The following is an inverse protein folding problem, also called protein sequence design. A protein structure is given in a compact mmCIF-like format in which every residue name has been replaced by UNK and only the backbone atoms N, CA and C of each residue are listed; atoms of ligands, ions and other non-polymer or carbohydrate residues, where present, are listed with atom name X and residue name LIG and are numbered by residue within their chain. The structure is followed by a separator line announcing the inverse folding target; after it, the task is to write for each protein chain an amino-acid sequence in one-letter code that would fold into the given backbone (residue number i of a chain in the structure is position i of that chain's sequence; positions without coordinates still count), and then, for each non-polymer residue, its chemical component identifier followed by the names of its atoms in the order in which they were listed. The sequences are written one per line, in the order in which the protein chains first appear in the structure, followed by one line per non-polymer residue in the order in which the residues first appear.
data_IF_980420979090
#
_entry.id   IF_980420979090
#
_cell.length_a   1.000
_cell.length_b   1.000
_cell.length_c   1.000
_cell.angle_alpha   90.00
_cell.angle_beta   90.00
_cell.angle_gamma   90.00
#
_symmetry.space_group_name_H-M   'P 1'
#
loop_
_entity.id
_entity.type
_entity.pdbx_description
1 polymer ?
#
# COMPACT_ATOMS: atom_id res chain seq x y z
N UNK A 1 -37.04 -56.70 -12.96
CA UNK A 1 -36.55 -55.01 -12.30
C UNK A 1 -35.83 -54.96 -11.03
N UNK A 2 -35.10 -55.41 -10.77
CA UNK A 2 -34.62 -55.78 -9.05
C UNK A 2 -32.95 -55.02 -8.71
N UNK A 3 -32.55 -54.25 -10.17
CA UNK A 3 -31.01 -54.03 -10.36
C UNK A 3 -31.08 -52.10 -9.84
N UNK A 4 -32.01 -51.89 -10.77
CA UNK A 4 -32.31 -50.35 -10.76
C UNK A 4 -32.87 -49.82 -9.53
N UNK A 5 -32.97 -50.83 -8.52
CA UNK A 5 -33.48 -49.92 -7.01
C UNK A 5 -31.93 -50.09 -6.26
N UNK A 6 -30.97 -50.54 -6.36
CA UNK A 6 -29.83 -50.52 -5.22
C UNK A 6 -29.19 -49.48 -6.09
N UNK A 7 -28.79 -49.39 -7.17
CA UNK A 7 -28.13 -48.02 -7.84
C UNK A 7 -28.82 -46.82 -7.43
N UNK A 8 -29.94 -46.55 -7.30
CA UNK A 8 -30.55 -45.66 -6.71
C UNK A 8 -30.05 -45.08 -5.21
N UNK A 9 -30.21 -46.30 -4.12
CA UNK A 9 -30.16 -46.35 -2.69
C UNK A 9 -28.36 -46.22 -2.38
N UNK A 10 -27.38 -46.47 -3.28
CA UNK A 10 -26.10 -46.13 -3.64
C UNK A 10 -26.07 -44.38 -3.53
N UNK A 11 -26.40 -43.89 -4.39
CA UNK A 11 -26.48 -42.99 -5.15
C UNK A 11 -27.09 -41.53 -3.81
N UNK A 12 -28.16 -42.02 -2.98
CA UNK A 12 -28.84 -41.51 -1.80
C UNK A 12 -27.65 -41.31 -0.80
N UNK A 13 -26.88 -42.10 0.12
CA UNK A 13 -26.22 -42.42 0.72
C UNK A 13 -24.90 -41.61 0.38
N UNK A 14 -24.29 -41.38 -1.14
CA UNK A 14 -23.10 -40.25 -1.18
C UNK A 14 -23.54 -38.86 -0.73
N UNK A 15 -24.71 -38.64 -0.15
CA UNK A 15 -25.44 -37.25 -0.21
C UNK A 15 -24.98 -36.68 1.30
N UNK A 16 -24.87 -37.73 2.30
CA UNK A 16 -24.58 -37.03 3.42
C UNK A 16 -23.47 -36.95 3.89
N UNK A 17 -22.17 -36.57 3.73
CA UNK A 17 -20.73 -35.93 4.12
C UNK A 17 -21.09 -34.93 4.52
N UNK A 18 -21.04 -34.42 5.26
CA UNK A 18 -20.63 -33.01 5.66
C UNK A 18 -19.51 -32.53 5.44
N UNK A 19 -19.49 -31.73 4.15
CA UNK A 19 -17.84 -31.09 4.06
C UNK A 19 -17.60 -30.25 5.12
N UNK A 20 -16.79 -30.94 6.26
CA UNK A 20 -16.15 -30.16 7.03
C UNK A 20 -15.30 -29.10 6.00
N UNK A 21 -15.53 -27.91 6.01
CA UNK A 21 -15.07 -27.28 5.35
C UNK A 21 -14.59 -26.21 6.67
N UNK A 22 -13.14 -26.52 7.32
CA UNK A 22 -12.77 -25.74 8.33
C UNK A 22 -12.08 -24.59 7.77
N UNK A 23 -13.26 -23.57 7.74
CA UNK A 23 -12.64 -22.28 7.63
C UNK A 23 -12.25 -22.13 8.88
N UNK A 24 -10.87 -22.16 8.98
CA UNK A 24 -9.86 -21.28 9.63
C UNK A 24 -10.58 -19.36 9.85
N UNK A 25 -11.60 -19.55 10.98
CA UNK A 25 -11.73 -18.43 11.64
C UNK A 25 -10.58 -18.04 11.20
N UNK A 26 -10.07 -16.70 10.78
CA UNK A 26 -8.85 -16.08 11.26
C UNK A 26 -9.58 -16.14 12.76
N UNK A 27 -9.49 -16.27 13.91
CA UNK A 27 -9.67 -15.61 15.58
C UNK A 27 -8.67 -14.18 14.82
N UNK A 28 -9.64 -13.54 15.35
CA UNK A 28 -9.46 -11.81 15.07
C UNK A 28 -8.70 -11.57 16.23
N UNK A 29 -7.19 -11.33 15.78
CA UNK A 29 -6.38 -11.45 17.09
C UNK A 29 -6.75 -9.87 16.98
N UNK A 30 -6.64 -9.40 18.23
CA UNK A 30 -7.02 -8.00 18.96
C UNK A 30 -5.05 -7.61 18.49
N UNK A 31 -4.73 -7.74 17.37
CA UNK A 31 -3.29 -7.10 17.00
C UNK A 31 -3.09 -5.74 17.56
N UNK A 32 -3.04 -5.67 18.86
CA UNK A 32 -2.13 -4.19 19.52
C UNK A 32 -1.26 -3.66 18.50
N UNK A 33 -1.54 -2.69 17.59
CA UNK A 33 -0.92 -1.77 17.32
C UNK A 33 -0.57 -0.74 18.27
N UNK A 34 0.78 -0.60 17.62
CA UNK A 34 1.60 0.70 18.96
C UNK A 34 2.07 1.08 18.07
N UNK A 35 2.02 2.87 18.58
CA UNK A 35 2.52 3.98 17.83
C UNK A 35 4.07 3.96 18.52
N UNK A 36 4.76 4.37 17.75
CA UNK A 36 6.27 4.19 18.42
C UNK A 36 6.91 5.84 18.11
N UNK A 37 6.08 6.79 17.17
CA UNK A 37 6.33 7.67 16.63
C UNK A 37 7.45 8.90 17.58
N UNK A 38 6.67 8.65 19.00
CA UNK A 38 7.73 9.75 20.09
C UNK A 38 8.89 8.81 20.62
N UNK A 39 8.76 7.63 20.58
CA UNK A 39 9.82 6.65 21.23
C UNK A 39 11.08 6.52 20.01
N UNK A 40 10.62 6.27 18.72
CA UNK A 40 11.47 6.12 17.84
C UNK A 40 12.63 7.22 17.37
N UNK A 41 13.97 6.40 17.44
CA UNK A 41 15.02 7.23 17.63
C UNK A 41 15.30 7.87 15.66
N UNK A 42 14.83 7.27 15.18
CA UNK A 42 14.89 7.72 13.51
C UNK A 42 13.64 8.48 13.56
N UNK A 43 14.29 10.21 12.85
CA UNK A 43 13.20 11.06 12.41
C UNK A 43 12.54 10.51 11.30
N UNK A 44 11.58 10.25 10.99
CA UNK A 44 10.60 9.80 9.98
C UNK A 44 10.34 11.33 9.03
N UNK A 45 11.46 11.41 7.85
CA UNK A 45 10.61 12.38 7.25
C UNK A 45 9.68 11.94 6.12
N UNK A 46 8.52 12.67 6.63
CA UNK A 46 6.83 12.75 6.21
C UNK A 46 7.17 12.90 4.55
N UNK A 47 7.49 12.44 3.70
CA UNK A 47 6.71 12.33 2.18
C UNK A 47 6.01 13.47 2.16
N UNK A 48 6.19 14.61 2.01
CA UNK A 48 5.05 15.85 1.93
C UNK A 48 4.36 15.96 0.76
N UNK A 49 2.97 15.37 1.11
CA UNK A 49 2.03 15.20 -0.22
C UNK A 49 2.02 16.89 -0.78
N UNK A 50 3.01 17.43 -1.59
CA UNK A 50 2.30 18.32 -2.39
C UNK A 50 1.33 17.82 -3.42
N UNK A 51 -0.08 18.10 -2.89
CA UNK A 51 -1.20 17.95 -3.69
C UNK A 51 -1.00 19.52 -4.62
N UNK A 52 -0.81 19.24 -5.81
CA UNK A 52 -0.39 20.15 -7.09
C UNK A 52 -2.40 20.29 -7.47
N UNK A 53 -2.51 21.27 -6.85
CA UNK A 53 -4.09 21.95 -7.69
C UNK A 53 -3.44 22.14 -9.17
N UNK A 54 -4.50 21.58 -10.02
CA UNK A 54 -4.89 22.17 -11.23
C UNK A 54 -4.87 23.90 -11.93
N UNK A 55 -3.77 24.24 -12.03
CA UNK A 55 -4.58 25.87 -12.77
C UNK A 55 -5.55 25.51 -13.35
N UNK A 56 -6.12 26.95 -13.45
CA UNK A 56 -6.98 27.02 -14.55
C UNK A 56 -6.84 26.45 -16.04
N UNK A 57 -5.99 26.66 -16.26
CA UNK A 57 -5.36 26.24 -18.32
C UNK A 57 -5.88 24.65 -18.26
N UNK A 58 -4.81 23.62 -16.81
CA UNK A 58 -4.69 22.93 -16.58
C UNK A 58 -5.90 22.05 -16.66
N UNK A 59 -7.15 22.65 -15.88
CA UNK A 59 -8.43 22.39 -15.72
C UNK A 59 -9.32 22.39 -16.65
N UNK A 60 -9.49 23.43 -17.82
CA UNK A 60 -10.01 23.20 -18.85
C UNK A 60 -9.40 22.04 -20.13
N UNK A 61 -7.67 22.03 -19.89
CA UNK A 61 -7.55 20.74 -20.67
C UNK A 61 -8.00 19.68 -19.86
N UNK A 62 -8.23 19.08 -18.90
CA UNK A 62 -8.52 17.54 -18.21
C UNK A 62 -10.03 17.29 -18.40
N UNK A 63 -10.45 18.40 -18.50
CA UNK A 63 -12.31 18.05 -18.80
C UNK A 63 -12.46 17.63 -19.77
N UNK A 64 -11.51 17.87 -21.33
CA UNK A 64 -11.91 17.41 -22.45
C UNK A 64 -11.44 16.02 -22.54
N UNK A 65 -10.93 15.78 -21.87
CA UNK A 65 -10.34 14.16 -21.78
C UNK A 65 -10.56 12.96 -21.66
N UNK A 66 -10.95 12.03 -22.39
CA UNK A 66 -11.30 10.79 -22.08
C UNK A 66 -11.32 10.03 -21.35
N UNK A 67 -9.67 9.78 -20.91
CA UNK A 67 -9.49 9.01 -19.26
C UNK A 67 -8.95 9.98 -18.31
N UNK A 68 -9.49 9.32 -17.26
CA UNK A 68 -8.92 10.13 -16.17
C UNK A 68 -7.57 10.04 -15.62
N UNK A 69 -6.65 11.25 -15.57
CA UNK A 69 -5.62 12.26 -15.42
C UNK A 69 -5.49 12.41 -13.93
N UNK A 70 -5.12 11.72 -12.99
CA UNK A 70 -4.47 11.93 -11.47
C UNK A 70 -3.11 12.47 -11.21
N UNK A 71 -2.01 11.86 -12.15
CA UNK A 71 -1.22 11.53 -11.97
C UNK A 71 -0.51 13.40 -11.56
N UNK A 72 0.15 13.62 -10.30
CA UNK A 72 0.68 14.54 -9.80
C UNK A 72 1.80 15.49 -10.38
N UNK A 73 2.73 14.51 -10.79
CA UNK A 73 3.69 15.03 -11.38
C UNK A 73 3.31 15.43 -13.19
N UNK A 74 2.31 14.71 -13.54
CA UNK A 74 2.01 15.16 -14.82
C UNK A 74 1.04 16.55 -14.54
N UNK A 75 0.56 17.01 -13.95
CA UNK A 75 -0.33 18.17 -13.62
C UNK A 75 0.67 18.83 -13.52
N UNK A 76 1.69 18.96 -12.19
CA UNK A 76 2.60 19.27 -12.23
C UNK A 76 3.28 20.25 -13.26
N UNK A 77 3.83 19.46 -14.25
CA UNK A 77 4.50 19.37 -15.70
C UNK A 77 3.68 20.47 -16.72
N UNK A 78 2.24 20.35 -16.58
CA UNK A 78 1.47 20.93 -17.06
C UNK A 78 1.20 22.10 -16.38
N UNK A 79 1.00 22.44 -15.52
CA UNK A 79 1.08 24.01 -14.77
C UNK A 79 2.40 24.66 -15.07
N UNK A 80 3.61 23.82 -15.32
CA UNK A 80 4.51 24.97 -15.07
C UNK A 80 4.77 25.06 -16.87
N UNK A 81 3.67 24.36 -17.79
CA UNK A 81 3.96 25.04 -18.80
C UNK A 81 3.06 26.14 -19.42
N UNK A 82 3.37 26.81 -20.46
CA UNK A 82 2.75 28.08 -20.66
C UNK A 82 2.14 27.94 -22.48
N UNK A 83 0.95 27.60 -22.32
CA UNK A 83 0.53 27.66 -23.88
C UNK A 83 -0.21 29.40 -24.26
N UNK A 84 0.53 30.13 -25.57
CA UNK A 84 -0.03 31.42 -25.79
C UNK A 84 -0.10 31.01 -27.23
N UNK A 85 -1.60 30.41 -27.77
CA UNK A 85 -1.55 30.73 -29.41
C UNK A 85 -2.16 31.96 -30.05
N UNK A 86 -1.65 32.32 -30.95
CA UNK A 86 -1.73 33.52 -31.39
C UNK A 86 -3.63 33.50 -32.00
N UNK A 87 -4.27 34.39 -31.50
CA UNK A 87 -6.35 34.67 -31.85
C UNK A 87 -5.84 34.93 -33.30
N UNK A 88 -4.85 35.12 -34.03
CA UNK A 88 -5.30 35.32 -35.21
C UNK A 88 -4.38 33.60 -36.00
N UNK A 89 -4.21 33.09 -35.43
CA UNK A 89 -3.41 31.73 -35.90
C UNK A 89 -4.28 31.03 -36.67
N UNK A 90 -4.53 31.58 -37.87
CA UNK A 90 -5.23 30.28 -39.18
C UNK A 90 -4.39 29.54 -39.86
N UNK A 91 -4.98 28.39 -39.85
CA UNK A 91 -3.89 27.20 -40.45
C UNK A 91 -3.00 26.66 -39.68
N UNK A 92 -2.44 27.01 -38.36
CA UNK A 92 -1.27 26.60 -37.39
C UNK A 92 -2.26 25.17 -36.67
N UNK A 93 -1.86 24.01 -37.07
CA UNK A 93 -1.57 22.57 -36.38
C UNK A 93 -0.66 22.40 -35.91
N UNK A 94 0.01 21.96 -34.75
CA UNK A 94 0.49 21.26 -34.35
C UNK A 94 0.03 20.33 -33.20
N UNK A 95 0.71 19.05 -33.34
CA UNK A 95 0.87 18.07 -32.10
C UNK A 95 2.03 17.57 -31.27
N UNK A 96 1.80 17.98 -30.46
CA UNK A 96 3.35 17.81 -29.27
C UNK A 96 3.29 16.66 -28.28
N UNK A 97 3.92 15.86 -28.59
CA UNK A 97 4.24 14.27 -27.56
C UNK A 97 4.59 14.80 -26.42
N UNK A 98 4.14 14.58 -25.63
CA UNK A 98 4.87 14.64 -23.88
C UNK A 98 5.42 13.86 -23.59
N UNK A 99 5.04 12.65 -23.94
CA UNK A 99 5.54 11.02 -23.45
C UNK A 99 4.98 10.14 -23.07
N UNK A 100 5.14 9.05 -22.43
CA UNK A 100 4.59 8.08 -22.07
C UNK A 100 4.32 8.72 -20.44
N UNK A 101 3.35 8.47 -19.66
CA UNK A 101 2.84 8.70 -18.54
C UNK A 101 1.81 7.62 -18.25
N UNK A 102 1.91 7.22 -16.58
CA UNK A 102 0.95 6.50 -15.90
C UNK A 102 0.44 8.14 -15.36
N UNK A 103 -1.33 7.50 -16.01
CA UNK A 103 -2.53 8.32 -15.89
C UNK A 103 -3.51 8.71 -14.57
N UNK A 104 -3.34 7.20 -14.11
CA UNK A 104 -4.29 7.04 -12.98
C UNK A 104 -4.40 5.82 -12.26
N UNK A 105 -4.34 6.09 -10.97
CA UNK A 105 -4.74 4.62 -10.55
C UNK A 105 -5.95 4.28 -9.40
N UNK A 106 -6.40 3.18 -9.95
CA UNK A 106 -7.90 2.73 -9.03
C UNK A 106 -7.43 1.58 -8.46
N UNK A 107 -7.30 1.50 -6.86
CA UNK A 107 -7.81 0.82 -6.42
C UNK A 107 -8.58 0.31 -5.97
N UNK A 108 -8.50 -1.24 -6.30
CA UNK A 108 -9.50 -2.40 -6.24
C UNK A 108 -9.91 -2.98 -4.60
N UNK A 109 -8.63 -3.46 -3.93
CA UNK A 109 -8.66 -4.23 -2.88
C UNK A 109 -7.61 -3.49 -1.92
N UNK A 110 -7.51 -3.32 -0.94
CA UNK A 110 -6.64 -2.44 0.54
C UNK A 110 -7.08 -3.05 1.58
N UNK A 111 -5.92 -3.79 1.77
CA UNK A 111 -6.11 -4.89 2.88
C UNK A 111 -4.12 -4.35 3.92
N UNK A 112 -4.39 -4.57 5.30
CA UNK A 112 -3.63 -4.46 6.44
C UNK A 112 -3.30 -5.77 6.58
N UNK A 113 -2.07 -6.29 6.14
CA UNK A 113 -1.43 -7.23 6.92
C UNK A 113 -0.81 -6.72 8.28
N UNK A 114 -0.64 -7.08 9.63
CA UNK A 114 -0.49 -7.01 11.29
C UNK A 114 1.04 -7.37 11.12
N UNK A 115 1.18 -8.35 10.84
CA UNK A 115 2.85 -9.27 10.62
C UNK A 115 3.74 -9.65 9.47
N UNK A 116 3.62 -8.63 8.74
CA UNK A 116 4.33 -8.32 7.71
C UNK A 116 6.06 -8.74 7.77
N UNK A 117 6.60 -7.89 8.28
CA UNK A 117 8.03 -8.09 8.60
C UNK A 117 8.33 -8.06 9.58
N UNK A 118 8.94 -8.91 10.50
CA UNK A 118 9.79 -9.00 11.90
C UNK A 118 10.27 -7.89 11.86
N UNK A 119 11.12 -6.94 12.65
CA UNK A 119 11.79 -5.87 13.00
C UNK A 119 12.75 -6.04 13.89
N UNK A 120 12.46 -7.22 15.54
CA UNK A 120 13.30 -7.67 16.20
C UNK A 120 12.33 -8.11 17.35
N UNK A 121 13.36 -8.85 18.12
CA UNK A 121 12.91 -10.16 18.72
C UNK A 121 13.86 -10.09 20.15
N UNK A 122 12.69 -9.50 21.12
CA UNK A 122 13.50 -9.27 22.65
C UNK A 122 13.40 -10.78 23.33
N UNK A 123 14.34 -11.42 23.74
CA UNK A 123 14.24 -12.80 24.54
C UNK A 123 14.40 -12.75 26.25
N UNK A 124 13.86 -12.83 26.93
CA UNK A 124 14.42 -12.41 28.35
C UNK A 124 13.54 -14.23 29.01
N UNK A 125 15.42 -15.25 29.30
CA UNK A 125 15.34 -16.23 30.27
C UNK A 125 14.61 -16.38 31.84
N UNK A 126 13.90 -16.81 31.81
CA UNK A 126 13.53 -17.03 33.52
C UNK A 126 13.11 -18.12 34.07
N UNK A 127 14.04 -18.80 33.37
CA UNK A 127 13.63 -20.50 33.52
C UNK A 127 14.34 -21.09 34.71
N UNK A 128 15.25 -19.89 35.39
CA UNK A 128 15.67 -20.68 36.97
C UNK A 128 15.40 -19.22 37.86
N UNK A 129 14.28 -18.68 37.51
CA UNK A 129 14.39 -17.84 38.36
C UNK A 129 13.16 -18.06 39.86
N UNK A 130 13.09 -17.43 40.80
CA UNK A 130 12.38 -17.48 41.72
C UNK A 130 11.21 -16.52 41.57
N UNK A 131 11.37 -15.59 40.84
CA UNK A 131 10.44 -14.50 40.84
C UNK A 131 9.85 -14.53 38.78
N UNK A 132 8.70 -13.58 39.23
CA UNK A 132 8.57 -13.75 37.56
C UNK A 132 9.22 -12.47 37.23
N UNK A 133 9.47 -11.92 36.05
CA UNK A 133 10.65 -11.19 35.56
C UNK A 133 9.27 -10.15 34.58
N UNK A 134 9.87 -9.07 33.97
CA UNK A 134 9.03 -8.37 32.86
C UNK A 134 10.42 -8.00 31.63
N UNK A 135 9.76 -8.06 30.65
CA UNK A 135 10.15 -8.02 29.30
C UNK A 135 9.36 -6.61 28.61
N UNK A 136 10.71 -6.03 28.14
CA UNK A 136 9.60 -5.10 27.08
C UNK A 136 10.85 -4.26 25.91
N UNK A 137 9.58 -3.77 24.85
CA UNK A 137 10.91 -3.87 23.68
C UNK A 137 11.99 -2.85 23.59
N UNK A 138 12.81 -3.53 22.66
CA UNK A 138 13.79 -2.37 22.96
C UNK A 138 14.97 -2.94 21.59
N UNK A 139 15.32 -1.81 20.55
CA UNK A 139 15.12 -2.05 19.19
C UNK A 139 16.56 -2.44 19.75
N UNK A 140 17.28 -3.51 18.85
CA UNK A 140 18.70 -3.82 19.07
C UNK A 140 19.39 -3.08 18.22
N UNK A 141 18.54 -3.25 16.93
CA UNK A 141 19.46 -2.70 15.20
C UNK A 141 18.60 -1.86 14.38
N UNK A 142 19.37 -1.27 13.88
CA UNK A 142 17.89 -0.18 13.10
C UNK A 142 18.35 -0.98 12.05
N UNK A 143 16.61 -0.86 11.71
CA UNK A 143 16.24 -1.37 10.43
C UNK A 143 15.01 -0.83 9.71
N UNK A 144 15.39 -0.90 8.29
CA UNK A 144 14.94 -0.40 6.84
C UNK A 144 14.10 -1.51 6.67
N UNK A 145 12.81 -0.87 6.17
CA UNK A 145 11.39 -1.67 5.81
C UNK A 145 11.01 -0.83 4.73
N UNK A 146 11.34 -1.54 3.33
CA UNK A 146 11.31 -0.82 2.07
C UNK A 146 9.99 -1.58 1.53
N UNK A 147 8.97 -0.54 1.09
CA UNK A 147 8.19 -1.12 0.20
C UNK A 147 8.51 -1.77 -1.16
N UNK A 148 7.68 -2.44 -1.70
CA UNK A 148 7.71 -2.51 -3.14
C UNK A 148 6.55 -2.56 -3.78
N UNK A 149 6.51 -2.68 -5.56
CA UNK A 149 5.50 -2.28 -6.18
C UNK A 149 5.46 -4.59 -6.51
N UNK A 150 4.33 -4.98 -6.47
CA UNK A 150 4.20 -6.44 -6.61
C UNK A 150 4.75 -6.77 -8.40
N UNK A 151 4.56 -6.09 -9.03
CA UNK A 151 4.73 -5.87 -10.58
C UNK A 151 5.83 -4.90 -10.76
N UNK A 152 6.55 -5.35 -12.28
CA UNK A 152 7.83 -4.56 -12.57
C UNK A 152 7.30 -3.79 -13.60
N UNK A 153 7.20 -2.40 -13.55
CA UNK A 153 5.95 -1.74 -14.06
C UNK A 153 7.69 -0.46 -14.36
N UNK A 154 7.56 0.15 -15.61
CA UNK A 154 8.79 1.63 -15.61
C UNK A 154 7.34 2.90 -14.93
N UNK A 155 8.49 3.78 -14.73
CA UNK A 155 7.93 4.71 -14.03
C UNK A 155 7.54 4.57 -12.35
N UNK A 156 8.18 3.50 -12.12
CA UNK A 156 8.02 3.22 -10.56
C UNK A 156 7.69 3.98 -9.60
N UNK A 157 8.43 4.95 -9.70
CA UNK A 157 8.08 6.38 -8.52
C UNK A 157 6.81 7.00 -8.54
N UNK A 158 6.46 7.61 -9.48
CA UNK A 158 5.32 8.22 -9.78
C UNK A 158 4.37 6.82 -9.81
N UNK A 159 3.73 5.96 -9.99
CA UNK A 159 3.41 4.82 -9.76
C UNK A 159 2.76 4.79 -8.01
N UNK A 160 4.12 4.76 -7.46
CA UNK A 160 4.19 4.60 -5.98
C UNK A 160 3.59 6.00 -5.16
N UNK A 161 3.43 6.65 -5.88
CA UNK A 161 3.62 8.07 -5.84
C UNK A 161 1.90 8.32 -5.75
N UNK A 162 1.58 7.97 -7.01
CA UNK A 162 0.00 8.06 -6.97
C UNK A 162 -1.17 6.71 -6.11
N UNK A 163 -0.24 5.20 -6.05
CA UNK A 163 -0.92 4.48 -4.67
C UNK A 163 -0.80 5.16 -3.76
N UNK A 164 0.91 5.02 -3.19
CA UNK A 164 0.53 5.92 -1.89
C UNK A 164 -0.44 7.45 -1.09
N UNK A 165 -1.08 8.22 -2.25
CA UNK A 165 -1.78 8.94 -1.96
C UNK A 165 -3.47 8.38 -2.64
N UNK A 166 -4.02 7.50 -2.98
CA UNK A 166 -4.58 6.85 -3.29
C UNK A 166 -5.04 5.55 -1.58
N UNK A 167 -3.95 5.01 -1.27
CA UNK A 167 -3.99 4.57 0.17
C UNK A 167 -4.17 5.42 1.01
N UNK A 168 -3.62 6.04 1.21
CA UNK A 168 -3.55 6.95 2.43
C UNK A 168 -5.60 8.21 2.32
N UNK A 169 -5.70 7.69 1.40
CA UNK A 169 -7.55 8.82 1.07
C UNK A 169 -8.16 7.26 1.48
N UNK A 170 -7.80 6.33 1.87
CA UNK A 170 -8.72 4.99 2.33
C UNK A 170 -8.09 4.84 4.09
N UNK A 171 -7.01 5.09 4.30
CA UNK A 171 -6.36 4.60 5.42
C UNK A 171 -6.35 6.03 6.30
N UNK A 172 -6.53 5.68 7.32
CA UNK A 172 -6.10 7.57 8.40
C UNK A 172 -4.59 7.15 9.57
N UNK A 173 -3.49 5.69 8.79
CA UNK A 173 -2.27 4.99 8.76
C UNK A 173 -0.99 5.94 8.13
N UNK A 174 0.18 6.16 9.13
CA UNK A 174 1.41 7.36 8.64
C UNK A 174 2.25 6.20 7.50
N UNK A 175 1.29 5.92 6.06
CA UNK A 175 1.84 5.23 5.46
C UNK A 175 3.07 5.80 4.74
N UNK A 176 3.95 4.87 3.98
CA UNK A 176 5.37 5.21 3.31
C UNK A 176 5.96 4.08 2.79
N UNK A 177 6.61 4.07 1.60
CA UNK A 177 7.30 3.12 0.82
C UNK A 177 8.53 2.53 1.50
N UNK A 178 9.04 3.58 2.57
CA UNK A 178 10.39 3.40 3.39
C UNK A 178 10.15 3.67 4.85
N UNK A 179 10.08 2.63 5.59
CA UNK A 179 9.65 2.93 7.23
C UNK A 179 11.42 2.39 7.75
N UNK A 180 11.43 3.04 8.75
CA UNK A 180 12.97 2.96 9.65
C UNK A 180 12.74 3.19 10.93
N UNK A 181 12.90 1.82 11.51
CA UNK A 181 12.45 1.71 13.21
C UNK A 181 14.09 2.32 13.67
N UNK A 182 14.54 2.97 14.23
CA UNK A 182 15.82 3.35 14.89
C UNK A 182 16.03 2.17 16.16
N UNK A 183 18.03 2.45 16.10
CA UNK A 183 18.46 1.87 16.93
C UNK A 183 17.94 2.43 18.52
N UNK A 184 18.17 1.24 19.59
CA UNK A 184 17.68 2.31 20.80
C UNK A 184 16.24 2.44 21.14
N UNK A 185 15.45 2.77 20.18
CA UNK A 185 13.71 2.67 20.42
C UNK A 185 13.34 1.82 21.67
N UNK A 186 12.86 2.10 22.36
CA UNK A 186 12.13 2.08 23.56
C UNK A 186 10.89 2.06 23.94
N UNK A 187 10.09 1.31 24.21
CA UNK A 187 8.69 1.29 24.68
C UNK A 187 8.59 1.12 26.49
N UNK A 188 7.89 2.02 26.79
CA UNK A 188 7.13 1.31 28.64
C UNK A 188 6.75 0.19 29.01
N UNK A 189 5.76 -0.43 27.79
CA UNK A 189 5.10 -1.11 27.81
C UNK A 189 5.61 -2.65 28.25
N UNK A 190 5.48 -3.33 29.43
CA UNK A 190 5.75 -4.92 29.61
C UNK A 190 5.41 -5.65 29.79
N UNK A 191 5.92 -6.82 29.51
CA UNK A 191 5.22 -8.45 29.33
C UNK A 191 5.59 -9.40 30.41
N UNK A 192 4.56 -9.50 31.12
CA UNK A 192 5.06 -10.33 32.60
C UNK A 192 5.63 -11.68 31.96
N UNK A 193 6.96 -12.57 32.46
CA UNK A 193 7.47 -14.02 31.88
C UNK A 193 7.39 -14.54 33.32
N UNK A 194 6.55 -15.57 33.07
CA UNK A 194 6.68 -16.25 34.67
C UNK A 194 7.65 -17.03 34.61
N UNK A 195 7.96 -17.21 36.21
CA UNK A 195 8.83 -18.28 36.85
C UNK A 195 8.91 -19.81 35.90
N UNK A 196 9.91 -20.28 35.79
CA UNK A 196 10.33 -21.75 34.63
C UNK A 196 9.92 -21.40 33.35
N UNK A 197 10.10 -20.22 32.83
CA UNK A 197 10.12 -20.14 31.38
C UNK A 197 10.40 -19.45 30.52
N UNK A 198 10.37 -19.13 29.44
CA UNK A 198 11.27 -17.98 28.82
C UNK A 198 10.23 -17.08 28.25
N UNK A 199 10.59 -16.03 28.12
CA UNK A 199 9.64 -15.08 27.52
C UNK A 199 10.37 -14.78 25.89
N UNK A 200 9.61 -14.45 25.17
CA UNK A 200 9.97 -13.95 23.38
C UNK A 200 8.94 -13.01 22.89
N UNK A 201 9.43 -11.74 22.97
CA UNK A 201 8.68 -10.81 22.36
C UNK A 201 8.83 -10.14 20.93
N UNK A 202 8.24 -10.67 19.75
CA UNK A 202 8.10 -10.56 18.61
C UNK A 202 7.66 -8.78 18.56
N UNK A 203 8.61 -7.79 17.90
CA UNK A 203 7.71 -6.67 17.25
C UNK A 203 8.08 -7.07 15.49
N UNK A 204 6.59 -6.88 15.35
CA UNK A 204 6.75 -6.87 13.31
C UNK A 204 6.15 -5.32 13.12
N UNK A 205 6.27 -4.67 11.85
CA UNK A 205 5.98 -4.05 11.23
C UNK A 205 4.75 -4.19 10.06
N UNK A 206 3.44 -3.91 10.20
CA UNK A 206 2.54 -4.02 9.58
C UNK A 206 2.67 -3.01 8.46
N UNK A 207 1.60 -4.11 7.38
CA UNK A 207 2.29 -3.29 5.62
C UNK A 207 0.61 -2.87 5.39
N UNK A 208 -0.13 -1.78 4.78
CA UNK A 208 -1.01 -2.09 3.69
C UNK A 208 -0.54 -2.54 2.08
N UNK A 209 -1.12 -3.59 2.09
CA UNK A 209 -1.42 -4.52 1.11
C UNK A 209 -2.42 -3.50 0.26
N UNK A 210 -2.12 -2.97 -0.90
CA UNK A 210 -3.00 -2.49 -2.23
C UNK A 210 -2.97 -2.48 -2.94
N UNK A 211 -3.98 -3.17 -3.98
CA UNK A 211 -3.90 -3.62 -5.25
C UNK A 211 -4.70 -3.06 -5.88
N UNK A 212 -4.60 -2.69 -7.46
CA UNK A 212 -5.69 -2.47 -8.28
C UNK A 212 -4.58 -2.29 -10.02
N UNK A 213 -6.05 -1.04 -10.37
CA UNK A 213 -5.06 -1.04 -11.76
C UNK A 213 -4.73 0.49 -12.41
N UNK A 214 -2.71 0.75 -12.97
CA UNK A 214 -2.51 1.50 -13.79
C UNK A 214 -3.07 1.59 -14.93
N UNK A 215 -3.41 3.09 -15.03
CA UNK A 215 -3.80 3.46 -16.52
C UNK A 215 -2.70 4.26 -16.90
N UNK A 216 -1.62 3.46 -18.25
CA UNK A 216 -0.79 3.87 -18.70
C UNK A 216 -1.28 4.24 -19.99
N UNK A 217 -0.67 5.72 -20.66
CA UNK A 217 -0.87 6.15 -22.25
C UNK A 217 0.09 6.88 -22.61
N UNK A 218 0.26 7.65 -24.10
CA UNK A 218 0.84 8.87 -24.45
C UNK A 218 0.02 9.86 -24.62
N UNK A 219 0.72 10.94 -23.79
CA UNK A 219 -0.27 11.80 -23.78
C UNK A 219 0.66 13.09 -24.96
N UNK A 220 -0.41 13.77 -25.33
CA UNK A 220 -0.41 14.64 -26.33
C UNK A 220 -1.07 15.87 -26.24
N UNK A 221 -0.33 16.92 -26.35
CA UNK A 221 -0.77 18.36 -26.74
C UNK A 221 -1.20 18.94 -28.12
N UNK A 222 -2.38 18.92 -28.58
CA UNK A 222 -3.10 19.47 -29.97
C UNK A 222 -3.55 20.67 -29.60
N UNK A 223 -2.87 21.32 -30.96
CA UNK A 223 -3.15 22.61 -31.47
C UNK A 223 -3.26 22.74 -32.19
N UNK A 224 -4.66 23.79 -32.62
CA UNK A 224 -5.57 24.23 -33.76
C UNK A 224 -5.94 25.29 -33.63
N UNK A 225 -5.33 26.29 -34.08
CA UNK A 225 -5.47 27.79 -34.28
C UNK A 225 -5.64 28.05 -32.71
N UNK A 226 -6.57 28.54 -32.29
CA UNK A 226 -6.62 28.58 -30.80
C UNK A 226 -7.05 27.99 -29.89
N UNK A 227 -7.46 26.58 -30.26
CA UNK A 227 -8.02 25.42 -29.47
C UNK A 227 -6.80 24.80 -29.11
N UNK A 228 -6.85 24.00 -28.01
CA UNK A 228 -5.52 23.68 -27.62
C UNK A 228 -6.49 22.47 -26.25
N UNK A 229 -6.08 20.63 -26.64
CA UNK A 229 -6.92 19.67 -26.19
C UNK A 229 -5.56 19.02 -26.02
N UNK A 230 -5.84 17.99 -24.47
CA UNK A 230 -5.03 16.77 -24.58
C UNK A 230 -5.49 15.92 -25.00
N UNK A 231 -4.11 14.78 -25.66
CA UNK A 231 -5.22 13.70 -26.57
C UNK A 231 -4.04 12.65 -25.79
N UNK A 232 -4.90 11.62 -25.72
CA UNK A 232 -4.41 10.22 -24.69
C UNK A 232 -4.57 9.00 -26.33
N UNK A 233 -3.28 8.54 -26.46
CA UNK A 233 -3.15 7.24 -27.35
C UNK A 233 -2.68 6.18 -26.47
N UNK A 234 -2.68 5.12 -27.34
CA UNK A 234 -1.92 3.81 -26.66
C UNK A 234 -2.43 3.53 -24.95
N UNK A 235 -3.75 3.67 -24.90
CA UNK A 235 -3.73 3.42 -23.30
C UNK A 235 -3.93 2.01 -23.30
N UNK A 236 -2.87 1.59 -22.44
CA UNK A 236 -2.92 0.28 -21.49
C UNK A 236 -3.31 0.31 -19.91
N UNK A 237 -3.97 -0.72 -19.68
CA UNK A 237 -3.98 -0.85 -18.28
C UNK A 237 -3.38 -2.27 -17.51
N UNK A 238 -2.74 -2.35 -16.75
CA UNK A 238 -2.17 -3.00 -16.30
C UNK A 238 -2.18 -3.27 -14.82
N UNK A 239 -2.56 -4.17 -14.09
CA UNK A 239 -2.92 -4.55 -12.43
C UNK A 239 -0.73 -4.55 -11.87
N UNK A 240 -1.61 -3.88 -10.65
CA UNK A 240 -0.50 -3.01 -9.71
C UNK A 240 -0.93 -3.51 -8.06
N UNK A 241 0.16 -3.61 -8.05
CA UNK A 241 0.06 -4.22 -6.64
C UNK A 241 1.26 -3.26 -5.50
N UNK A 242 0.74 -2.58 -4.26
CA UNK A 242 2.28 -2.23 -3.75
C UNK A 242 1.57 -3.04 -2.41
N UNK A 243 2.83 -3.00 -1.53
CA UNK A 243 3.12 -3.21 0.06
C UNK A 243 3.77 -2.01 0.17
N UNK A 244 3.09 -1.35 1.40
CA UNK A 244 3.36 0.08 2.13
C UNK A 244 3.37 0.19 3.42
N UNK A 245 4.75 0.15 4.20
CA UNK A 245 4.44 0.11 5.73
C UNK A 245 3.68 1.26 5.87
N UNK A 246 3.13 0.38 7.16
CA UNK A 246 3.17 1.88 8.18
C UNK A 246 4.13 2.10 9.13
N UNK A 247 4.73 3.74 8.88
CA UNK A 247 5.82 3.98 9.48
C UNK A 247 5.18 4.43 10.90
N UNK A 248 6.26 4.09 12.19
CA UNK A 248 6.45 4.47 13.10
C UNK A 248 5.13 3.69 13.84
N UNK A 249 4.58 2.28 13.37
CA UNK A 249 3.78 1.70 14.14
C UNK A 249 4.24 -0.27 13.97
N UNK A 250 4.40 -0.40 15.47
CA UNK A 250 4.65 -1.61 15.78
C UNK A 250 3.22 -2.78 15.67
N UNK A 251 3.45 -4.21 15.60
CA UNK A 251 2.33 -5.27 16.33
C UNK A 251 3.50 -6.05 16.76
N UNK A 252 3.12 -6.45 17.88
CA UNK A 252 3.44 -7.12 19.06
C UNK A 252 3.22 -8.78 19.05
N UNK A 253 3.94 -9.84 19.17
CA UNK A 253 3.61 -11.16 19.49
C UNK A 253 4.21 -11.71 21.01
N UNK A 254 3.80 -11.69 21.89
CA UNK A 254 4.45 -12.10 22.83
C UNK A 254 4.40 -13.81 22.94
N UNK A 255 4.97 -14.21 23.43
CA UNK A 255 4.97 -16.26 23.36
C UNK A 255 5.66 -16.34 24.43
N UNK A 256 5.56 -17.22 25.52
CA UNK A 256 5.85 -17.96 26.58
C UNK A 256 6.44 -19.70 26.01
N UNK A 257 7.73 -20.26 26.39
CA UNK A 257 7.99 -21.02 26.28
C UNK A 257 8.44 -21.61 27.23
#
# INVERSE_FOLDING_TARGET
MEKLGLSAILCLMMLTIPLLVESKEEEQADHDLVSIENENTYKQVSEEETMIEPSKLVKELLEDVNVKIDNPLLIKSLNESTIKPSPFAFGYRANVFLGHWPLSYQSELSEVNWDFQTVNTNELNNVKGEKNQEIYYYQIEEKHVEGALTAKIDQTDQIKQMILQKARSQHEYPLTFHAVVGKETKLSKTYTVPTSKTGILKANIPVVKDTGQVTLGEVYLELKGSKKNLVIKNVTKQEVGAFIPIANHLTFTFETK
#
